data_IF_487682635118
#
_entry.id   IF_487682635118
#
_cell.length_a   1.000
_cell.length_b   1.000
_cell.length_c   1.000
_cell.angle_alpha   90.00
_cell.angle_beta   90.00
_cell.angle_gamma   90.00
#
_symmetry.space_group_name_H-M   'P 1'
#
loop_
_entity.id
_entity.type
_entity.pdbx_description
1 polymer ?
#
# COMPACT_ATOMS: atom_id res chain seq x y z
N UNK A 1 4.61 -2.86 -0.24
CA UNK A 1 4.28 -4.03 -0.72
C UNK A 1 2.68 -5.10 -0.89
N UNK A 2 2.22 -5.43 -1.77
CA UNK A 2 0.93 -6.32 -1.46
C UNK A 2 1.37 -8.13 -1.90
N UNK A 3 0.81 -8.25 -0.90
CA UNK A 3 0.36 -10.20 -1.00
C UNK A 3 -0.42 -10.39 -1.63
N UNK A 4 -0.32 -11.52 -2.55
CA UNK A 4 -1.46 -11.80 -3.09
C UNK A 4 -1.83 -13.46 -2.17
N UNK A 5 -2.96 -13.34 -1.03
CA UNK A 5 -2.89 -14.46 -0.58
C UNK A 5 -3.93 -15.61 -0.93
N UNK A 6 -4.75 -15.34 -1.75
CA UNK A 6 -5.99 -16.10 -2.76
C UNK A 6 -5.47 -16.49 -4.04
N UNK A 7 -6.19 -17.57 -5.08
CA UNK A 7 -6.03 -18.43 -6.07
C UNK A 7 -6.06 -17.67 -7.05
N UNK A 8 -6.81 -16.12 -6.81
CA UNK A 8 -6.88 -15.66 -8.55
C UNK A 8 -5.42 -14.49 -8.86
N UNK A 9 -5.46 -14.40 -9.88
CA UNK A 9 -4.32 -13.03 -10.12
C UNK A 9 -4.97 -11.41 -9.77
N UNK A 10 -4.32 -10.88 -9.00
CA UNK A 10 -4.75 -9.47 -9.18
C UNK A 10 -3.32 -8.17 -9.35
N UNK A 11 -3.70 -7.01 -9.37
CA UNK A 11 -2.96 -6.09 -9.97
C UNK A 11 -3.58 -5.28 -9.35
N UNK A 12 -2.92 -4.30 -8.43
CA UNK A 12 -2.74 -2.93 -7.82
C UNK A 12 -2.58 -1.84 -8.19
N UNK A 13 -3.34 -0.78 -8.86
CA UNK A 13 -3.00 0.45 -9.50
C UNK A 13 -3.68 1.59 -8.40
N UNK A 14 -2.95 2.18 -8.24
CA UNK A 14 -3.29 3.80 -7.17
C UNK A 14 -4.24 4.53 -8.75
N UNK A 15 -5.36 5.43 -8.33
CA UNK A 15 -5.90 5.78 -8.96
C UNK A 15 -5.37 7.24 -9.64
N UNK A 16 -4.57 7.82 -8.66
CA UNK A 16 -3.83 8.89 -9.36
C UNK A 16 -2.74 8.15 -10.22
N UNK A 17 -2.29 7.06 -10.83
CA UNK A 17 -1.84 6.24 -11.30
C UNK A 17 0.24 6.07 -11.12
N UNK A 18 0.14 7.01 -9.70
CA UNK A 18 1.67 6.73 -9.66
C UNK A 18 2.51 5.29 -9.56
N UNK A 19 1.47 4.65 -9.12
CA UNK A 19 1.99 2.96 -8.38
C UNK A 19 1.25 1.87 -9.28
N UNK A 20 1.96 0.72 -10.35
CA UNK A 20 0.90 0.30 -10.48
C UNK A 20 1.95 -1.25 -10.48
N UNK A 21 1.43 -2.25 -9.89
CA UNK A 21 2.20 -3.30 -9.51
C UNK A 21 2.67 -4.43 -10.24
N UNK A 22 1.85 -4.17 -11.63
CA UNK A 22 1.49 -5.65 -12.68
C UNK A 22 1.20 -6.79 -11.71
N UNK A 23 0.78 -7.44 -12.89
CA UNK A 23 0.28 -8.79 -12.24
C UNK A 23 1.06 -9.46 -10.95
N UNK A 24 0.44 -10.03 -9.73
CA UNK A 24 0.59 -10.37 -8.75
C UNK A 24 -0.27 -11.95 -8.52
N UNK A 25 0.25 -12.61 -9.47
CA UNK A 25 -0.03 -14.64 -8.87
C UNK A 25 -0.30 -15.04 -7.82
N UNK A 26 -1.73 -15.48 -7.57
CA UNK A 26 -1.52 -16.42 -6.84
C UNK A 26 -0.24 -17.33 -6.16
N UNK A 27 -0.50 -16.51 -4.42
CA UNK A 27 1.03 -16.71 -3.47
C UNK A 27 2.33 -15.77 -3.94
N UNK A 28 1.87 -14.86 -4.76
CA UNK A 28 3.21 -14.17 -5.09
C UNK A 28 2.81 -12.60 -4.42
N UNK A 29 3.98 -11.98 -4.53
CA UNK A 29 4.39 -10.60 -3.65
C UNK A 29 5.00 -9.82 -4.80
N UNK A 30 4.20 -8.23 -5.11
CA UNK A 30 4.50 -7.35 -6.01
C UNK A 30 6.24 -7.01 -5.29
N UNK A 31 6.81 -6.33 -5.99
CA UNK A 31 7.70 -5.15 -5.84
C UNK A 31 7.25 -4.13 -5.16
N UNK A 32 8.73 -4.36 -4.32
CA UNK A 32 8.35 -2.67 -3.19
C UNK A 32 7.76 -1.59 -3.97
N UNK A 33 7.14 -0.47 -3.34
CA UNK A 33 6.19 0.68 -3.79
C UNK A 33 6.56 1.63 -2.91
N UNK A 34 6.87 2.75 -3.59
CA UNK A 34 7.51 4.03 -3.30
C UNK A 34 5.93 4.60 -2.84
N UNK A 35 5.76 4.81 -1.76
CA UNK A 35 4.23 5.84 -1.62
C UNK A 35 4.69 7.26 -1.30
N UNK A 36 4.26 7.76 -2.63
CA UNK A 36 4.09 9.34 -2.17
C UNK A 36 3.46 10.44 -1.61
N UNK A 37 3.28 10.15 -0.09
CA UNK A 37 2.31 10.79 0.50
C UNK A 37 1.42 9.75 1.14
N UNK A 38 -0.06 10.58 1.33
CA UNK A 38 -1.06 9.88 2.28
C UNK A 38 -2.22 9.84 1.68
N UNK A 39 -2.74 8.92 2.12
CA UNK A 39 -4.64 8.64 1.39
C UNK A 39 -4.72 8.12 -0.02
N UNK A 40 -3.94 7.21 0.00
CA UNK A 40 -4.18 7.03 -1.75
C UNK A 40 -4.97 5.65 -1.94
N UNK A 41 -6.33 6.16 -2.47
CA UNK A 41 -6.86 4.72 -3.27
C UNK A 41 -6.52 4.02 -4.33
N UNK A 42 -6.80 2.96 -4.18
CA UNK A 42 -6.44 2.43 -5.07
C UNK A 42 -7.46 1.18 -5.53
N UNK A 43 -7.00 0.64 -7.04
CA UNK A 43 -7.91 -0.71 -7.43
C UNK A 43 -7.37 -1.64 -8.42
N UNK A 44 -8.12 -2.73 -8.31
CA UNK A 44 -7.29 -3.92 -9.15
C UNK A 44 -7.98 -4.13 -11.00
N UNK A 45 -7.35 -3.77 -11.91
CA UNK A 45 -7.42 -3.00 -12.84
C UNK A 45 -7.81 -4.21 -13.33
N UNK A 46 -7.86 -5.32 -12.77
CA UNK A 46 -8.27 -6.65 -13.52
C UNK A 46 -9.95 -7.47 -12.91
N UNK A 47 -10.22 -6.73 -11.77
CA UNK A 47 -11.03 -6.57 -10.82
C UNK A 47 -11.72 -5.67 -10.97
N UNK A 48 -12.35 -4.82 -11.14
CA UNK A 48 -13.00 -3.38 -11.23
C UNK A 48 -13.67 -2.77 -10.09
N UNK A 49 -14.33 -4.00 -8.96
CA UNK A 49 -15.02 -3.86 -7.85
C UNK A 49 -14.23 -4.12 -6.54
N UNK A 50 -12.51 -4.50 -6.95
CA UNK A 50 -11.93 -4.46 -6.04
C UNK A 50 -11.22 -3.19 -5.41
N UNK A 51 -11.82 -2.38 -4.77
CA UNK A 51 -11.02 -1.22 -4.31
C UNK A 51 -10.46 -1.01 -3.06
N UNK A 52 -10.01 -0.41 -2.43
CA UNK A 52 -9.25 0.15 -1.31
C UNK A 52 -8.24 1.31 -1.25
N UNK A 53 -8.25 2.04 0.19
CA UNK A 53 -7.27 2.95 0.35
C UNK A 53 -6.29 2.72 1.05
N UNK A 54 -5.08 3.07 0.93
CA UNK A 54 -3.79 3.53 1.91
C UNK A 54 -3.60 4.68 2.59
N UNK A 55 -4.24 4.71 3.72
CA UNK A 55 -4.38 5.70 4.92
C UNK A 55 -2.66 5.89 5.78
N UNK A 56 -2.73 7.01 5.84
CA UNK A 56 -1.48 6.98 6.47
C UNK A 56 -1.48 6.52 8.33
N UNK A 57 -0.89 5.45 8.32
CA UNK A 57 -0.25 5.68 9.65
C UNK A 57 0.56 6.90 10.24
N UNK A 58 0.25 7.87 10.95
CA UNK A 58 0.28 8.76 11.61
C UNK A 58 0.71 8.01 12.55
N UNK A 59 1.93 7.33 12.72
CA UNK A 59 2.63 7.83 13.96
C UNK A 59 3.30 9.03 14.38
N UNK A 60 2.12 8.72 15.30
CA UNK A 60 2.69 9.92 16.40
C UNK A 60 3.90 10.26 16.72
N UNK A 61 4.80 11.48 16.45
CA UNK A 61 6.17 11.40 16.53
C UNK A 61 6.26 11.28 18.02
N UNK A 62 7.18 10.48 18.85
CA UNK A 62 7.14 10.34 19.91
C UNK A 62 7.92 11.36 20.57
N UNK A 63 7.48 11.67 21.41
CA UNK A 63 7.58 13.56 22.62
C UNK A 63 8.86 13.51 22.33
N UNK A 64 9.27 14.80 22.02
CA UNK A 64 10.38 15.35 21.79
C UNK A 64 10.74 15.48 23.60
N UNK A 65 12.18 14.36 24.09
CA UNK A 65 12.46 14.08 25.53
C UNK A 65 12.59 15.64 25.88
N UNK A 66 11.44 15.91 26.78
CA UNK A 66 12.12 17.19 27.43
C UNK A 66 12.87 17.15 29.19
N UNK A 67 13.35 16.33 29.47
CA UNK A 67 14.19 15.58 30.40
C UNK A 67 15.17 14.66 30.13
N UNK A 68 15.99 14.31 31.49
CA UNK A 68 16.82 13.44 31.03
C UNK A 68 16.71 12.03 31.35
N UNK A 69 16.74 11.32 30.17
CA UNK A 69 17.13 10.60 29.66
C UNK A 69 18.26 9.68 30.10
N UNK A 70 18.32 9.60 31.26
CA UNK A 70 19.77 8.83 31.62
C UNK A 70 19.36 7.43 32.80
#
# INVERSE_FOLDING_TARGET
MFKNIDIVTHRVVLDDGSVDTGDIAPGATSRELQLGGLNKPYHCSIHPSMVGSLNSADTPEPPPCTGYCG
#
